data_IF_787799604967
#
_entry.id   IF_787799604967
#
_cell.length_a   1.000
_cell.length_b   1.000
_cell.length_c   1.000
_cell.angle_alpha   90.00
_cell.angle_beta   90.00
_cell.angle_gamma   90.00
#
_symmetry.space_group_name_H-M   'P 1'
#
loop_
_entity.id
_entity.type
_entity.pdbx_description
1 polymer ?
#
# COMPACT_ATOMS: atom_id res chain seq x y z
N UNK A 1 6.70 13.58 23.29
CA UNK A 1 7.42 13.30 22.18
C UNK A 1 7.45 11.59 22.10
N UNK A 2 6.83 10.64 20.72
CA UNK A 2 7.17 9.83 20.34
C UNK A 2 6.79 9.84 18.76
N UNK A 3 8.40 10.21 18.23
CA UNK A 3 8.67 9.81 17.19
C UNK A 3 8.96 8.34 16.96
N UNK A 4 7.63 7.57 16.73
CA UNK A 4 7.78 6.13 16.55
C UNK A 4 8.93 5.95 15.61
N UNK A 5 9.45 4.61 15.35
CA UNK A 5 10.93 4.52 14.38
C UNK A 5 9.90 3.74 13.75
N UNK A 6 9.36 4.12 12.14
CA UNK A 6 8.93 3.82 11.39
C UNK A 6 10.05 4.11 10.24
N UNK A 7 10.89 3.02 10.05
CA UNK A 7 12.03 2.71 9.15
C UNK A 7 11.06 3.62 7.70
N UNK A 8 11.41 4.85 8.14
CA UNK A 8 11.53 5.86 6.52
C UNK A 8 11.55 4.89 4.91
N UNK A 9 10.38 4.19 4.95
CA UNK A 9 10.14 3.42 3.44
C UNK A 9 10.24 4.12 2.54
N UNK A 10 11.38 4.17 1.25
CA UNK A 10 11.75 5.02 0.74
C UNK A 10 11.07 4.53 -0.59
N UNK A 11 9.38 4.88 -0.74
CA UNK A 11 8.81 4.78 -1.72
C UNK A 11 9.72 4.76 -3.23
N UNK A 12 10.30 5.52 -3.53
CA UNK A 12 10.74 5.79 -4.52
C UNK A 12 11.85 4.18 -4.97
N UNK A 13 12.04 3.49 -4.13
CA UNK A 13 12.54 2.10 -4.46
C UNK A 13 11.52 1.05 -4.39
N UNK A 14 10.39 1.53 -4.03
CA UNK A 14 9.48 0.48 -4.12
C UNK A 14 8.48 0.50 -5.72
N UNK A 15 7.91 -0.92 -5.55
CA UNK A 15 6.84 -1.16 -6.24
C UNK A 15 5.30 -1.22 -5.33
N UNK A 16 4.80 -0.60 -5.60
CA UNK A 16 3.58 -0.38 -4.81
C UNK A 16 2.30 -1.12 -5.44
N UNK A 17 1.39 -1.87 -5.05
CA UNK A 17 0.43 -2.58 -5.48
C UNK A 17 -0.65 -1.48 -4.42
N UNK A 18 -2.03 -1.53 -4.88
CA UNK A 18 -3.42 -1.10 -4.72
C UNK A 18 -4.67 -2.13 -4.38
N UNK A 19 -4.95 -2.37 -3.45
CA UNK A 19 -6.23 -3.32 -3.54
C UNK A 19 -6.73 -2.82 -1.96
N UNK A 20 -8.30 -3.03 -2.78
CA UNK A 20 -9.61 -2.46 -1.93
C UNK A 20 -9.63 -1.50 -2.23
N UNK A 21 -10.45 -0.35 -1.44
CA UNK A 21 -10.84 1.12 -1.32
C UNK A 21 -10.55 1.77 -0.52
N UNK A 22 -9.35 2.66 -1.35
CA UNK A 22 -9.01 3.89 -0.51
C UNK A 22 -10.15 5.05 0.42
N UNK A 23 -9.89 5.15 1.23
CA UNK A 23 -11.32 6.40 2.25
C UNK A 23 -11.12 7.86 1.65
N UNK A 24 -9.39 7.34 1.91
CA UNK A 24 -8.98 8.78 2.26
C UNK A 24 -8.37 9.24 0.50
N UNK A 25 -8.67 8.81 -0.52
CA UNK A 25 -7.43 8.78 -2.11
C UNK A 25 -8.46 8.56 -2.85
N UNK A 26 -8.91 9.16 -3.83
CA UNK A 26 -9.54 8.21 -5.19
C UNK A 26 -7.84 6.81 -5.41
N UNK A 27 -8.13 5.76 -6.28
CA UNK A 27 -7.04 5.39 -6.57
C UNK A 27 -5.78 5.58 -7.53
N UNK A 28 -6.64 6.46 -8.17
CA UNK A 28 -5.60 7.31 -9.08
C UNK A 28 -4.87 8.22 -8.97
N UNK A 29 -4.93 8.87 -7.93
CA UNK A 29 -4.80 10.45 -6.79
C UNK A 29 -3.56 9.21 -5.85
N UNK A 30 -3.96 8.27 -5.08
CA UNK A 30 -2.98 7.68 -4.27
C UNK A 30 -1.83 6.83 -5.69
N UNK A 31 -1.98 6.64 -6.59
CA UNK A 31 -1.03 6.05 -7.91
C UNK A 31 -0.26 7.28 -7.93
N UNK A 32 -0.78 8.49 -8.16
CA UNK A 32 -0.09 9.37 -8.69
C UNK A 32 1.19 10.22 -7.36
N UNK A 33 0.30 9.89 -6.03
CA UNK A 33 0.98 10.41 -4.73
C UNK A 33 2.44 9.49 -4.91
N UNK A 34 2.06 8.03 -5.07
CA UNK A 34 3.45 6.84 -5.44
C UNK A 34 4.69 7.68 -6.27
N UNK A 35 4.29 7.91 -7.40
CA UNK A 35 4.95 8.36 -8.79
C UNK A 35 5.30 9.82 -8.28
N UNK A 36 4.96 10.29 -7.51
CA UNK A 36 5.52 11.95 -7.13
C UNK A 36 6.79 11.66 -5.87
N UNK A 37 6.54 10.50 -5.22
CA UNK A 37 7.38 10.39 -4.22
C UNK A 37 8.55 9.69 -5.00
N UNK A 38 8.80 9.57 -5.70
CA UNK A 38 9.56 8.53 -7.40
C UNK A 38 9.25 6.93 -7.09
N UNK A 39 8.19 6.47 -6.52
CA UNK A 39 8.14 5.40 -6.69
C UNK A 39 7.25 4.67 -7.63
N UNK A 40 6.97 3.23 -8.11
CA UNK A 40 6.69 2.66 -9.22
C UNK A 40 5.02 2.17 -8.57
N UNK A 41 4.65 2.02 -9.90
CA UNK A 41 2.99 1.77 -9.16
C UNK A 41 2.34 0.51 -10.06
N UNK A 42 1.99 -0.77 -9.51
CA UNK A 42 1.67 -1.79 -10.18
C UNK A 42 0.03 -2.29 -10.08
N UNK A 43 -0.46 -2.68 -11.19
CA UNK A 43 -1.90 -2.94 -11.08
C UNK A 43 -2.20 -4.53 -10.82
N UNK A 44 -1.06 -5.41 -10.89
CA UNK A 44 -1.01 -6.48 -11.32
C UNK A 44 -0.01 -7.32 -10.30
N UNK A 45 -0.24 -8.50 -10.03
CA UNK A 45 0.33 -9.09 -8.86
C UNK A 45 1.71 -9.81 -9.54
N UNK A 46 3.32 -9.08 -9.58
CA UNK A 46 4.43 -9.14 -10.07
C UNK A 46 5.31 -9.09 -8.75
N UNK A 47 6.09 -10.59 -9.30
CA UNK A 47 7.12 -10.35 -8.29
C UNK A 47 8.14 -8.95 -8.08
N UNK A 48 8.07 -7.99 -8.81
CA UNK A 48 8.55 -6.72 -8.88
C UNK A 48 8.03 -5.95 -7.63
N UNK A 49 6.57 -6.52 -7.10
CA UNK A 49 5.74 -5.53 -6.41
C UNK A 49 6.42 -6.06 -4.87
N UNK A 50 6.88 -4.48 -4.53
CA UNK A 50 7.81 -4.54 -2.94
C UNK A 50 6.60 -4.77 -1.91
N UNK A 51 5.87 -3.56 -2.20
CA UNK A 51 4.46 -2.96 -1.45
C UNK A 51 3.09 -3.37 -1.77
N UNK A 52 2.39 -3.96 -0.60
CA UNK A 52 0.99 -4.00 -0.99
C UNK A 52 0.32 -3.06 -0.18
N UNK A 53 -0.54 -1.77 -0.53
CA UNK A 53 -1.60 -0.97 -0.04
C UNK A 53 -2.88 -1.54 0.32
N UNK A 54 -3.32 -1.95 1.49
CA UNK A 54 -4.83 -2.56 1.50
C UNK A 54 -5.50 -1.19 2.03
N UNK A 55 -6.81 -0.67 1.19
CA UNK A 55 -7.70 -0.25 1.55
C UNK A 55 -8.49 -1.19 1.99
N UNK A 56 -9.84 -0.66 2.71
CA UNK A 56 -11.06 -0.73 2.53
C UNK A 56 -11.72 -1.67 2.10
N UNK A 57 -11.94 -3.45 1.95
CA UNK A 57 -12.16 -4.38 1.61
C UNK A 57 -13.73 -4.60 1.95
N UNK A 58 -14.96 -3.71 1.35
CA UNK A 58 -16.07 -4.25 2.00
C UNK A 58 -15.82 -5.78 0.92
N UNK A 59 -15.87 -7.01 2.25
CA UNK A 59 -16.58 -7.97 2.67
C UNK A 59 -16.93 -8.29 3.22
N UNK A 60 -17.97 -8.73 3.95
CA UNK A 60 -19.03 -8.73 5.03
C UNK A 60 -18.34 -9.24 6.11
N UNK A 61 -18.97 -8.61 7.50
CA UNK A 61 -18.00 -8.78 8.71
C UNK A 61 -17.45 -9.64 9.33
N UNK A 62 -17.68 -11.06 8.76
CA UNK A 62 -17.22 -12.50 9.00
C UNK A 62 -16.39 -13.26 8.00
N UNK A 63 -16.10 -12.66 6.87
CA UNK A 63 -15.09 -13.18 6.26
C UNK A 63 -13.84 -12.73 6.29
N UNK A 64 -12.48 -13.11 6.39
CA UNK A 64 -11.37 -12.26 6.27
C UNK A 64 -11.05 -11.56 5.24
N UNK A 65 -11.14 -10.52 4.62
CA UNK A 65 -10.64 -10.09 3.39
C UNK A 65 -9.89 -10.04 2.77
N UNK A 66 -9.69 -11.77 2.29
CA UNK A 66 -8.80 -12.28 1.32
C UNK A 66 -9.27 -12.21 0.21
N UNK A 67 -8.41 -10.47 -0.82
CA UNK A 67 -8.74 -10.83 -1.72
C UNK A 67 -7.62 -11.31 -2.54
N UNK A 68 -7.57 -12.15 -3.65
CA UNK A 68 -6.48 -12.94 -4.61
C UNK A 68 -4.87 -12.00 -4.55
N UNK A 69 -4.96 -10.98 -4.34
CA UNK A 69 -3.91 -9.62 -4.10
C UNK A 69 -3.58 -10.02 -2.60
N UNK A 70 -4.17 -10.21 -1.53
CA UNK A 70 -3.40 -10.00 -0.02
C UNK A 70 -3.16 -11.63 -0.09
N UNK A 71 -3.95 -12.59 -0.13
CA UNK A 71 -3.25 -13.86 -0.69
C UNK A 71 -2.00 -13.92 -1.31
N UNK A 72 -1.70 -13.62 -1.91
CA UNK A 72 -0.69 -13.05 -3.00
C UNK A 72 0.41 -12.81 -2.54
N UNK A 73 0.32 -11.41 -2.15
CA UNK A 73 1.25 -11.04 -0.65
C UNK A 73 1.74 -11.60 0.36
N UNK A 74 0.85 -12.51 0.82
CA UNK A 74 1.30 -12.90 2.10
C UNK A 74 2.09 -14.51 1.89
N UNK A 75 2.04 -15.02 0.56
CA UNK A 75 2.27 -15.90 -0.12
C UNK A 75 3.78 -15.59 -0.57
N UNK A 76 4.00 -14.95 -0.65
CA UNK A 76 5.56 -14.07 -1.44
C UNK A 76 5.92 -12.74 -0.61
N UNK A 77 5.94 -13.23 1.00
CA UNK A 77 6.28 -12.04 1.80
C UNK A 77 6.09 -10.46 1.66
N UNK A 78 5.55 -10.08 1.10
CA UNK A 78 5.51 -8.96 0.28
C UNK A 78 4.62 -7.86 1.82
N UNK A 79 5.60 -6.95 1.95
CA UNK A 79 4.86 -5.79 2.65
C UNK A 79 3.68 -5.46 2.69
N UNK A 80 2.87 -5.45 3.84
CA UNK A 80 1.91 -5.11 3.08
C UNK A 80 1.54 -4.11 4.14
N UNK A 81 0.58 -2.69 3.91
CA UNK A 81 0.74 -1.63 5.00
C UNK A 81 -0.67 -1.42 4.50
N UNK A 82 -1.36 -0.39 5.46
CA UNK A 82 -3.16 0.29 5.48
C UNK A 82 -2.50 1.82 4.88
N UNK A 83 -3.89 1.74 4.38
CA UNK A 83 -4.20 3.94 4.58
C UNK A 83 -3.72 4.37 5.26
N UNK A 84 -3.67 4.35 6.71
CA UNK A 84 -3.51 5.36 7.40
C UNK A 84 -1.47 5.12 7.13
N UNK A 85 -1.18 4.33 7.00
CA UNK A 85 0.69 3.71 7.08
C UNK A 85 0.66 4.49 5.76
N UNK A 86 0.11 4.48 4.85
CA UNK A 86 0.43 5.05 3.73
C UNK A 86 0.08 6.66 3.30
N UNK A 87 -0.64 7.09 4.07
CA UNK A 87 -0.66 8.42 4.37
C UNK A 87 0.56 8.79 5.11
N UNK A 88 1.22 8.69 5.88
CA UNK A 88 2.20 8.98 7.04
C UNK A 88 3.33 8.96 5.65
N UNK A 89 3.56 8.07 5.05
CA UNK A 89 4.64 7.50 4.28
C UNK A 89 4.78 8.68 3.18
N UNK A 90 3.44 9.19 2.06
CA UNK A 90 3.70 10.36 1.45
C UNK A 90 3.83 11.55 2.29
N UNK A 91 3.15 11.97 3.21
CA UNK A 91 3.50 12.69 4.50
C UNK A 91 5.00 13.47 4.70
N UNK A 92 5.58 12.10 5.11
CA UNK A 92 7.14 12.63 5.38
C UNK A 92 7.87 12.27 4.32
N UNK A 93 7.41 12.62 3.14
CA UNK A 93 8.58 12.96 1.84
C UNK A 93 8.73 14.28 1.62
N UNK A 94 8.10 15.50 2.33
CA UNK A 94 8.18 16.62 1.89
C UNK A 94 8.11 17.31 3.47
#
# INVERSE_FOLDING_TARGET
>A
MMQTKLKILDLSRECVLFTGTLTGYTRSEAQQLVLAAGGRVLNYCSSAVTLLVAGVIDKGLFEPPMTHKLTWALTHEIKIIGEAEFKQLIQNSY
#
